data_IF_280905616657
#
_entry.id   IF_280905616657
#
_cell.length_a   1.000
_cell.length_b   1.000
_cell.length_c   1.000
_cell.angle_alpha   90.00
_cell.angle_beta   90.00
_cell.angle_gamma   90.00
#
_symmetry.space_group_name_H-M   'P 1'
#
loop_
_entity.id
_entity.type
_entity.pdbx_description
1 polymer ?
#
# COMPACT_ATOMS: atom_id res chain seq x y z
N UNK A 1 -17.13 4.55 -1.04
CA UNK A 1 -17.53 3.45 -2.37
C UNK A 1 -16.25 4.55 -3.05
N UNK A 2 -15.81 3.97 -4.01
CA UNK A 2 -14.59 4.77 -4.78
C UNK A 2 -14.90 4.34 -6.69
N UNK A 3 -15.01 4.63 -7.36
CA UNK A 3 -15.11 4.65 -8.54
C UNK A 3 -15.30 6.15 -9.49
N UNK A 4 -15.61 6.13 -11.05
CA UNK A 4 -15.22 7.20 -11.50
C UNK A 4 -16.74 8.04 -11.25
N UNK A 5 -17.71 8.07 -10.64
CA UNK A 5 -18.62 8.79 -10.32
C UNK A 5 -18.54 9.12 -8.45
N UNK A 6 -17.36 9.35 -8.16
CA UNK A 6 -17.35 9.33 -6.80
C UNK A 6 -16.26 10.27 -6.50
N UNK A 7 -15.85 11.11 -5.68
CA UNK A 7 -15.12 12.25 -5.57
C UNK A 7 -13.68 11.33 -5.19
N UNK A 8 -12.80 11.51 -5.32
CA UNK A 8 -11.17 10.64 -5.05
C UNK A 8 -11.18 10.60 -3.49
N UNK A 9 -10.83 9.48 -3.22
CA UNK A 9 -10.68 8.76 -2.51
C UNK A 9 -9.15 9.62 -1.43
N UNK A 10 -8.78 9.85 -0.68
CA UNK A 10 -7.46 10.56 -0.08
C UNK A 10 -7.01 9.28 0.85
N UNK A 11 -6.23 8.80 0.56
CA UNK A 11 -5.07 7.79 1.51
C UNK A 11 -4.32 8.35 2.12
N UNK A 12 -3.40 8.63 3.11
CA UNK A 12 -2.40 9.22 3.80
C UNK A 12 -1.89 8.01 4.08
N UNK A 13 -0.64 8.11 3.34
CA UNK A 13 0.58 7.10 4.07
C UNK A 13 1.22 7.18 4.97
N UNK A 14 1.29 6.41 5.97
CA UNK A 14 1.95 6.64 7.24
C UNK A 14 3.38 5.44 7.32
N UNK A 15 2.86 4.82 6.59
CA UNK A 15 4.26 3.53 6.15
C UNK A 15 4.53 2.89 7.45
N UNK A 16 5.90 2.90 7.62
CA UNK A 16 6.58 2.56 8.59
C UNK A 16 7.43 3.54 9.52
N UNK A 17 7.03 5.13 8.75
CA UNK A 17 7.82 6.34 9.19
C UNK A 17 7.56 6.27 10.78
N UNK A 18 6.95 5.54 11.62
CA UNK A 18 6.66 5.78 13.23
C UNK A 18 8.07 5.05 13.62
N UNK A 19 8.79 4.35 12.92
CA UNK A 19 10.15 3.69 13.59
C UNK A 19 9.58 3.19 14.77
N UNK A 20 8.30 2.05 14.83
CA UNK A 20 7.94 1.10 15.34
C UNK A 20 7.56 1.78 16.79
N UNK A 21 7.34 2.81 17.35
CA UNK A 21 6.92 3.77 18.04
C UNK A 21 4.76 3.96 17.97
N UNK A 22 4.00 3.15 18.67
CA UNK A 22 3.11 3.45 18.32
C UNK A 22 2.24 5.06 18.65
N UNK A 23 2.85 5.95 19.37
CA UNK A 23 2.42 6.82 20.00
C UNK A 23 2.69 7.90 18.58
N UNK A 24 3.70 7.70 18.10
CA UNK A 24 4.52 8.53 16.99
C UNK A 24 3.70 8.24 15.64
N UNK A 25 3.15 6.63 15.44
CA UNK A 25 2.32 6.42 14.48
C UNK A 25 0.26 7.28 14.80
N UNK A 26 0.13 7.35 15.97
CA UNK A 26 -1.27 8.01 16.34
C UNK A 26 -1.25 9.60 16.21
N UNK A 27 0.23 10.40 16.12
CA UNK A 27 0.33 11.55 16.14
C UNK A 27 0.00 11.92 14.26
N UNK A 28 0.57 10.61 13.53
CA UNK A 28 0.62 11.22 12.47
C UNK A 28 -0.85 10.36 11.82
N UNK A 29 -1.37 10.12 12.56
CA UNK A 29 -3.04 9.59 12.43
C UNK A 29 -3.75 11.31 12.99
N UNK A 30 -3.08 11.81 13.70
CA UNK A 30 -4.27 12.93 14.36
C UNK A 30 -3.90 14.09 13.08
N UNK A 31 -2.67 13.89 12.95
CA UNK A 31 -2.09 15.27 11.80
C UNK A 31 -2.98 14.78 10.20
N UNK A 32 -3.35 13.83 9.98
CA UNK A 32 -4.00 13.31 8.65
C UNK A 32 -5.79 13.08 9.10
N UNK A 33 -6.11 13.24 9.89
CA UNK A 33 -7.35 13.50 10.13
C UNK A 33 -7.65 14.97 10.65
N UNK A 34 -6.89 15.83 10.68
CA UNK A 34 -6.93 17.50 10.57
C UNK A 34 -7.23 18.06 9.30
N UNK A 35 -6.18 16.71 8.33
CA UNK A 35 -5.92 17.25 7.03
C UNK A 35 -7.28 16.79 6.15
N UNK A 36 -8.20 16.12 6.70
CA UNK A 36 -9.56 15.54 6.42
C UNK A 36 -9.21 14.34 5.30
N UNK A 37 -8.35 13.41 5.89
CA UNK A 37 -8.19 12.28 5.19
C UNK A 37 -9.16 11.28 5.65
N UNK A 38 -9.21 9.98 4.68
CA UNK A 38 -10.55 9.68 5.12
C UNK A 38 -9.98 7.68 5.19
N UNK A 39 -8.57 7.49 4.80
CA UNK A 39 -7.69 6.35 4.83
C UNK A 39 -6.44 6.97 5.14
N UNK A 40 -6.12 6.15 6.37
CA UNK A 40 -4.77 5.39 7.17
C UNK A 40 -4.51 4.75 5.90
N UNK A 41 -2.69 4.45 5.59
CA UNK A 41 -2.09 3.18 5.06
C UNK A 41 -1.11 3.37 5.59
N UNK A 42 -0.89 1.54 6.23
CA UNK A 42 0.20 1.39 7.23
C UNK A 42 0.86 0.31 6.39
N UNK A 43 1.73 -0.29 6.77
CA UNK A 43 2.35 -1.37 6.39
C UNK A 43 2.52 -2.64 7.40
N UNK A 44 2.65 -3.87 6.93
CA UNK A 44 2.68 -4.83 8.06
C UNK A 44 3.57 -5.81 7.95
N UNK A 45 4.84 -5.79 8.17
CA UNK A 45 6.08 -6.35 8.48
C UNK A 45 6.00 -7.62 9.76
N UNK A 46 6.01 -9.00 8.81
CA UNK A 46 6.69 -10.25 9.66
C UNK A 46 7.88 -10.29 8.96
N UNK A 47 9.58 -9.79 9.32
CA UNK A 47 10.04 -9.54 8.65
C UNK A 47 10.85 -11.05 8.38
N UNK A 48 10.40 -11.94 9.52
CA UNK A 48 11.15 -13.59 9.68
C UNK A 48 10.31 -14.15 8.05
N UNK A 49 8.84 -13.86 7.60
CA UNK A 49 8.51 -14.52 7.17
C UNK A 49 8.79 -13.22 5.15
N UNK A 50 9.17 -12.29 5.12
CA UNK A 50 9.31 -11.68 4.22
C UNK A 50 10.64 -11.55 3.79
N UNK A 51 11.79 -11.42 4.94
CA UNK A 51 12.78 -11.59 4.19
C UNK A 51 13.99 -12.44 4.01
N UNK A 52 15.00 -13.36 3.27
CA UNK A 52 15.39 -14.04 3.43
C UNK A 52 16.57 -13.98 4.26
N UNK A 53 17.54 -14.86 4.52
CA UNK A 53 18.42 -14.82 5.58
C UNK A 53 19.60 -13.75 5.04
N UNK A 54 19.79 -13.90 4.13
CA UNK A 54 20.97 -13.07 3.18
C UNK A 54 20.58 -11.13 3.32
N UNK A 55 19.30 -11.02 3.40
CA UNK A 55 18.91 -9.72 3.77
C UNK A 55 19.52 -8.64 4.64
N UNK A 56 19.96 -10.04 6.10
CA UNK A 56 20.69 -9.48 7.18
C UNK A 56 22.29 -8.65 6.70
N UNK A 57 22.50 -8.91 5.47
CA UNK A 57 24.14 -8.93 5.21
C UNK A 57 24.21 -7.58 3.95
N UNK A 58 22.45 -7.10 3.64
CA UNK A 58 22.47 -6.34 2.74
C UNK A 58 22.15 -4.42 3.69
N UNK A 59 23.59 -3.87 3.67
CA UNK A 59 23.32 -2.64 4.30
C UNK A 59 23.04 -1.54 3.15
N UNK A 60 22.16 -0.61 3.17
CA UNK A 60 21.79 0.34 2.22
C UNK A 60 22.89 0.91 2.39
N UNK A 61 23.21 2.33 1.25
CA UNK A 61 24.19 2.89 1.24
C UNK A 61 23.93 4.69 2.32
N UNK A 62 22.41 4.23 2.67
CA UNK A 62 22.18 5.68 3.56
C UNK A 62 22.08 5.04 4.91
N UNK A 63 22.60 3.54 5.79
CA UNK A 63 22.45 3.26 7.09
C UNK A 63 23.69 2.43 7.20
N UNK A 64 23.89 2.14 8.89
CA UNK A 64 24.98 1.43 9.25
C UNK A 64 24.44 0.27 9.33
N UNK A 65 23.05 -0.32 9.55
CA UNK A 65 22.26 -1.01 9.76
C UNK A 65 21.97 -1.95 8.67
N UNK A 66 21.80 -3.72 8.26
CA UNK A 66 20.79 -4.11 7.65
C UNK A 66 19.24 -3.68 7.23
N UNK A 67 18.65 -3.72 5.86
CA UNK A 67 17.73 -3.54 5.38
C UNK A 67 16.48 -4.67 6.49
N UNK A 68 17.41 -5.85 6.84
CA UNK A 68 16.65 -6.84 7.92
C UNK A 68 16.46 -5.98 9.39
N UNK A 69 17.58 -5.45 9.54
CA UNK A 69 17.28 -4.69 11.05
C UNK A 69 16.82 -3.57 11.08
N UNK A 70 16.68 -2.75 10.01
CA UNK A 70 15.55 -1.19 9.82
C UNK A 70 14.21 -2.16 10.12
N UNK A 71 13.97 -2.80 9.11
CA UNK A 71 12.40 -3.20 8.74
C UNK A 71 11.78 -3.82 9.90
N UNK A 72 13.17 -4.63 10.86
CA UNK A 72 12.38 -5.14 12.33
C UNK A 72 11.80 -3.90 13.09
N UNK A 73 13.12 -3.28 13.14
CA UNK A 73 13.00 -1.87 14.71
C UNK A 73 12.05 -0.80 14.09
N UNK A 74 11.51 -0.83 12.64
CA UNK A 74 10.48 -0.23 12.10
C UNK A 74 8.71 -0.43 12.78
N UNK A 75 9.14 -2.24 12.59
CA UNK A 75 7.53 -2.91 12.24
C UNK A 75 6.92 -3.15 14.05
N UNK A 76 5.57 -2.74 13.89
CA UNK A 76 4.71 -2.92 15.15
C UNK A 76 4.48 -4.48 15.64
N UNK A 77 4.59 -5.02 16.30
CA UNK A 77 4.09 -6.07 17.06
C UNK A 77 2.49 -6.15 16.61
N UNK A 78 1.86 -7.53 17.21
CA UNK A 78 0.28 -7.45 16.81
C UNK A 78 -0.16 -6.68 17.33
N UNK A 79 -0.46 -6.44 18.65
CA UNK A 79 -0.90 -5.39 19.73
C UNK A 79 -0.85 -4.12 19.43
N UNK A 80 -0.08 -4.01 19.16
CA UNK A 80 -0.10 -2.65 18.73
C UNK A 80 -0.27 -1.84 17.17
N UNK A 81 -0.18 -2.75 16.32
CA UNK A 81 -1.03 -2.76 15.45
C UNK A 81 -2.21 -2.86 14.94
N UNK A 82 -3.02 -3.69 15.78
CA UNK A 82 -3.91 -4.07 16.12
C UNK A 82 -4.91 -2.95 17.65
N UNK A 83 -3.88 -2.58 18.18
CA UNK A 83 -4.45 -0.93 18.34
C UNK A 83 -4.49 0.56 17.43
N UNK A 84 -3.72 0.74 16.70
CA UNK A 84 -3.30 1.53 15.92
C UNK A 84 -4.81 1.58 14.60
N UNK A 85 -5.07 0.37 14.43
CA UNK A 85 -5.71 -0.30 13.75
C UNK A 85 -7.68 0.54 14.52
N UNK A 86 -7.44 0.19 15.51
CA UNK A 86 -8.39 0.40 16.47
C UNK A 86 -8.63 2.01 16.56
N UNK A 87 -7.77 2.95 16.85
CA UNK A 87 -7.21 3.99 16.87
C UNK A 87 -7.77 4.97 16.02
N UNK A 88 -7.78 3.92 14.29
CA UNK A 88 -7.65 4.84 13.40
C UNK A 88 -9.57 4.70 13.33
N UNK A 89 -10.09 3.54 13.57
CA UNK A 89 -11.44 3.15 13.04
C UNK A 89 -12.30 4.11 14.18
N UNK A 90 -11.59 4.33 15.24
CA UNK A 90 -12.70 5.33 16.44
C UNK A 90 -12.75 7.00 16.19
N UNK A 91 -11.26 7.43 14.96
CA UNK A 91 -11.44 8.23 14.64
C UNK A 91 -12.32 8.40 13.37
N UNK A 92 -13.38 7.72 12.92
CA UNK A 92 -14.34 7.66 11.78
C UNK A 92 -13.31 7.17 10.64
N UNK A 93 -11.93 6.98 10.63
CA UNK A 93 -11.19 6.54 8.87
C UNK A 93 -10.96 5.37 8.81
N UNK A 94 -10.86 5.03 8.05
CA UNK A 94 -10.69 3.51 7.71
C UNK A 94 -9.09 2.90 7.77
N UNK A 95 -8.69 1.81 8.43
CA UNK A 95 -7.39 1.66 8.19
C UNK A 95 -7.25 0.93 7.16
N UNK A 96 -6.15 0.69 6.50
CA UNK A 96 -5.99 0.10 5.33
C UNK A 96 -4.16 -0.47 5.37
N UNK A 97 -3.58 -1.70 5.48
CA UNK A 97 -2.37 -1.90 5.24
C UNK A 97 -1.67 -3.09 4.51
N UNK A 98 -0.67 -2.63 3.93
CA UNK A 98 -0.21 -3.09 2.94
C UNK A 98 0.96 -4.57 3.53
N UNK A 99 0.73 -5.89 3.27
CA UNK A 99 0.99 -6.99 3.95
C UNK A 99 2.38 -7.28 2.98
N UNK A 100 3.57 -7.88 3.18
CA UNK A 100 4.73 -8.13 2.46
C UNK A 100 5.06 -9.55 2.90
N UNK A 101 4.18 -10.34 3.51
CA UNK A 101 4.27 -11.74 3.49
C UNK A 101 2.98 -12.71 3.69
N UNK A 102 2.46 -13.89 3.41
CA UNK A 102 1.51 -15.00 3.84
C UNK A 102 1.26 -14.25 4.87
N UNK A 103 2.10 -14.55 6.16
CA UNK A 103 1.64 -14.15 7.12
C UNK A 103 1.27 -12.97 7.92
N UNK A 104 2.03 -11.94 7.09
CA UNK A 104 1.21 -10.59 7.26
C UNK A 104 -0.40 -10.38 6.90
N UNK A 105 -0.55 -11.22 5.91
CA UNK A 105 -1.67 -10.52 5.37
C UNK A 105 -2.84 -11.74 6.44
N UNK A 106 -1.82 -12.89 6.91
CA UNK A 106 -3.15 -13.75 7.86
C UNK A 106 -3.17 -12.80 9.05
N UNK A 107 -2.59 -11.81 9.23
CA UNK A 107 -2.58 -10.89 10.79
C UNK A 107 -3.53 -10.17 10.40
N UNK A 108 -3.62 -9.28 9.21
CA UNK A 108 -4.28 -8.87 8.59
C UNK A 108 -5.88 -9.34 8.70
N UNK A 109 -6.07 -10.73 8.44
CA UNK A 109 -7.48 -11.09 8.13
C UNK A 109 -8.04 -11.58 9.62
N UNK A 110 -7.33 -11.78 10.25
CA UNK A 110 -7.40 -11.80 11.91
C UNK A 110 -7.43 -10.76 12.38
N UNK A 111 -7.12 -9.10 12.18
CA UNK A 111 -7.46 -8.23 12.74
C UNK A 111 -9.25 -7.48 11.90
N UNK A 112 -9.23 -8.28 10.69
CA UNK A 112 -10.64 -7.88 10.15
C UNK A 112 -10.58 -6.82 9.36
N UNK A 113 -9.61 -6.52 8.80
CA UNK A 113 -9.51 -5.39 7.86
C UNK A 113 -10.76 -5.40 6.60
N UNK A 114 -10.84 -4.15 6.04
CA UNK A 114 -11.91 -3.93 5.33
C UNK A 114 -11.24 -4.23 3.62
N UNK A 115 -9.92 -3.66 3.93
CA UNK A 115 -9.81 -4.23 2.11
C UNK A 115 -8.40 -4.26 2.63
N UNK A 116 -7.04 -4.74 1.38
CA UNK A 116 -5.83 -4.89 1.63
C UNK A 116 -4.93 -3.76 0.12
N UNK A 117 -3.95 -3.10 0.84
CA UNK A 117 -3.28 -2.75 0.07
C UNK A 117 -2.43 -3.78 -0.83
N UNK A 118 -1.58 -3.58 -1.84
CA UNK A 118 -0.58 -4.41 -2.72
C UNK A 118 0.09 -3.47 -3.21
N UNK A 119 2.12 -3.43 -2.54
CA UNK A 119 2.71 -2.62 -3.07
C UNK A 119 3.44 -3.28 -4.12
N UNK A 120 3.78 -2.08 -5.08
CA UNK A 120 4.61 -2.14 -6.36
C UNK A 120 5.58 -3.58 -6.69
N UNK A 121 6.09 -3.78 -5.44
CA UNK A 121 7.16 -4.87 -5.08
C UNK A 121 6.29 -6.04 -5.49
N UNK A 122 5.19 -6.16 -4.67
CA UNK A 122 4.42 -7.58 -4.53
C UNK A 122 3.14 -7.50 -5.79
N UNK A 123 2.93 -6.45 -6.46
CA UNK A 123 2.36 -6.90 -8.09
C UNK A 123 2.01 -7.78 -8.52
N UNK A 124 3.31 -8.61 -8.89
CA UNK A 124 4.12 -9.79 -9.29
C UNK A 124 4.48 -10.95 -8.72
N UNK A 125 3.63 -11.13 -7.48
CA UNK A 125 3.92 -12.03 -6.41
C UNK A 125 2.49 -12.80 -6.48
N UNK A 126 2.65 -13.61 -7.70
CA UNK A 126 0.89 -13.62 -7.47
C UNK A 126 0.90 -14.98 -6.78
N UNK A 127 1.81 -15.84 -5.76
CA UNK A 127 1.68 -16.49 -4.93
C UNK A 127 0.87 -16.09 -3.82
N UNK A 128 1.03 -14.54 -3.46
CA UNK A 128 0.58 -13.46 -2.47
C UNK A 128 -0.41 -13.03 -2.80
N UNK A 129 -0.82 -13.15 -3.84
CA UNK A 129 -1.72 -12.15 -4.30
C UNK A 129 -3.41 -13.23 -4.15
N UNK A 130 -2.79 -14.48 -5.08
CA UNK A 130 -3.82 -14.98 -4.86
C UNK A 130 -4.56 -15.58 -3.37
N UNK A 131 -3.21 -15.85 -2.27
CA UNK A 131 -3.74 -15.69 -1.35
C UNK A 131 -4.05 -14.93 -0.30
N UNK A 132 -4.51 -13.39 -0.26
CA UNK A 132 -5.31 -12.60 -0.51
C UNK A 132 -6.35 -12.11 -0.91
N UNK A 133 -6.72 -12.34 -1.97
CA UNK A 133 -7.48 -12.52 -3.05
C UNK A 133 -8.65 -13.80 -2.32
N UNK A 134 -8.37 -14.74 -1.98
CA UNK A 134 -8.83 -15.56 -1.07
C UNK A 134 -9.46 -15.64 -0.06
N UNK A 135 -9.43 -14.19 0.46
CA UNK A 135 -10.10 -13.67 1.70
C UNK A 135 -11.57 -13.21 1.21
N UNK A 136 -11.28 -12.75 0.06
CA UNK A 136 -12.70 -12.05 -0.59
C UNK A 136 -12.78 -10.84 -0.27
N UNK A 137 -11.90 -9.88 -0.24
CA UNK A 137 -11.81 -8.38 0.49
C UNK A 137 -11.16 -7.43 -0.73
N UNK A 138 -11.71 -6.77 -0.83
CA UNK A 138 -11.35 -5.39 -1.86
C UNK A 138 -9.83 -5.03 -1.82
N UNK A 139 -8.98 -5.00 -2.93
CA UNK A 139 -7.53 -5.03 -2.81
C UNK A 139 -7.38 -4.04 -3.99
N UNK A 140 -6.47 -2.57 -3.14
CA UNK A 140 -5.78 -1.80 -4.33
C UNK A 140 -4.57 -1.93 -4.54
N UNK A 141 -4.23 -2.26 -5.38
CA UNK A 141 -2.96 -2.43 -6.15
C UNK A 141 -1.98 -1.41 -6.96
N UNK A 142 -0.86 -1.25 -6.37
CA UNK A 142 0.10 -0.51 -7.28
C UNK A 142 0.80 -1.23 -8.16
N UNK A 143 1.19 -0.61 -9.37
CA UNK A 143 1.67 -1.39 -10.22
C UNK A 143 2.91 -0.53 -10.90
N UNK A 144 3.76 -0.13 -9.77
CA UNK A 144 4.86 0.42 -10.32
C UNK A 144 6.09 -0.57 -10.34
N UNK A 145 7.25 -0.41 -11.38
CA UNK A 145 8.47 -1.61 -11.70
C UNK A 145 7.43 -2.55 -12.58
N UNK A 146 6.11 -2.62 -12.80
CA UNK A 146 5.50 -3.69 -13.32
C UNK A 146 5.22 -3.23 -14.74
N UNK A 147 5.38 -4.10 -15.82
CA UNK A 147 4.19 -4.02 -17.27
C UNK A 147 3.13 -4.35 -17.09
N UNK A 148 2.40 -4.09 -18.48
CA UNK A 148 1.05 -4.49 -18.88
C UNK A 148 0.67 -5.92 -18.34
N UNK A 149 1.81 -6.79 -18.67
CA UNK A 149 1.57 -8.15 -18.88
C UNK A 149 1.55 -8.58 -17.85
N UNK A 150 2.62 -8.14 -16.66
CA UNK A 150 2.59 -8.62 -14.75
C UNK A 150 1.14 -8.18 -14.62
N UNK A 151 1.01 -7.17 -14.63
CA UNK A 151 -0.53 -6.75 -14.19
C UNK A 151 -1.97 -7.14 -14.77
N UNK A 152 -1.84 -7.47 -15.84
CA UNK A 152 -2.64 -8.28 -16.17
C UNK A 152 -2.63 -9.71 -15.61
N UNK A 153 -1.72 -10.15 -15.05
CA UNK A 153 -1.64 -11.75 -14.65
C UNK A 153 -2.18 -11.33 -12.84
N UNK A 154 -1.74 -10.42 -12.30
CA UNK A 154 -2.42 -9.87 -11.26
C UNK A 154 -4.28 -10.03 -11.29
N UNK A 155 -4.43 -8.68 -12.22
CA UNK A 155 -5.78 -8.76 -12.66
C UNK A 155 -6.89 -10.23 -12.83
N UNK A 156 -6.25 -10.87 -13.42
CA UNK A 156 -6.69 -12.35 -13.96
C UNK A 156 -6.57 -13.30 -12.58
N UNK A 157 -6.33 -12.77 -11.59
CA UNK A 157 -6.61 -13.66 -10.34
C UNK A 157 -7.34 -12.54 -9.56
N UNK A 158 -7.00 -11.50 -9.50
CA UNK A 158 -8.44 -10.82 -8.68
C UNK A 158 -9.63 -10.90 -9.55
N UNK A 159 -9.67 -11.27 -11.12
CA UNK A 159 -10.91 -11.25 -11.21
C UNK A 159 -11.89 -13.00 -11.26
N UNK A 160 -10.76 -13.93 -10.94
CA UNK A 160 -11.55 -15.30 -10.84
C UNK A 160 -11.94 -15.35 -9.81
N UNK A 161 -11.35 -14.58 -8.67
CA UNK A 161 -11.79 -14.67 -7.16
C UNK A 161 -12.82 -13.53 -7.19
N UNK A 162 -13.25 -13.19 -7.91
CA UNK A 162 -14.76 -11.81 -8.11
C UNK A 162 -14.17 -11.00 -7.23
N UNK A 163 -13.07 -10.56 -6.99
CA UNK A 163 -12.05 -9.41 -6.34
C UNK A 163 -13.02 -7.70 -6.73
N UNK A 164 -13.40 -7.25 -6.23
CA UNK A 164 -13.04 -5.57 -6.49
C UNK A 164 -11.93 -4.58 -6.17
N UNK A 165 -11.67 -4.36 -7.28
CA UNK A 165 -9.97 -3.93 -6.99
C UNK A 165 -9.85 -2.37 -8.02
N UNK A 166 -8.90 -1.56 -7.12
CA UNK A 166 -8.32 -0.53 -8.14
C UNK A 166 -6.81 -0.51 -8.38
N UNK A 167 -6.69 -0.02 -9.34
CA UNK A 167 -5.13 -0.05 -9.60
C UNK A 167 -4.10 1.24 -9.63
N UNK A 168 -3.08 1.51 -8.96
CA UNK A 168 -2.87 2.77 -8.82
C UNK A 168 -1.64 3.03 -10.03
N UNK A 169 -0.91 3.95 -10.64
CA UNK A 169 -0.28 4.06 -11.09
C UNK A 169 1.20 4.53 -9.93
N UNK A 170 2.21 4.09 -10.65
CA UNK A 170 3.39 4.48 -9.22
C UNK A 170 4.41 4.90 -9.76
N UNK A 171 5.30 5.66 -9.57
CA UNK A 171 6.85 5.61 -10.17
C UNK A 171 7.38 5.86 -8.69
N UNK A 172 8.21 4.62 -8.72
CA UNK A 172 9.17 3.77 -7.84
C UNK A 172 10.25 4.98 -7.82
N UNK A 173 10.25 5.83 -7.66
CA UNK A 173 11.52 6.61 -7.54
C UNK A 173 11.30 7.79 -6.16
N UNK A 174 12.07 7.71 -5.08
CA UNK A 174 12.13 8.64 -4.02
C UNK A 174 12.74 9.72 -3.44
N UNK A 175 12.63 10.63 -3.57
CA UNK A 175 11.25 11.53 -4.52
C UNK A 175 11.44 11.28 -5.65
N UNK A 176 10.40 11.54 -6.35
CA UNK A 176 10.03 10.97 -8.08
C UNK A 176 10.19 12.53 -8.84
N UNK A 177 10.88 12.56 -9.75
CA UNK A 177 10.90 14.04 -10.07
C UNK A 177 9.44 14.25 -10.84
N UNK A 178 9.01 15.36 -10.79
CA UNK A 178 7.47 15.50 -11.53
C UNK A 178 7.46 15.06 -12.69
N UNK A 179 8.13 15.44 -13.75
CA UNK A 179 8.59 15.44 -15.02
C UNK A 179 8.50 13.54 -15.34
N UNK A 180 8.57 12.84 -14.37
CA UNK A 180 8.30 11.21 -14.25
C UNK A 180 7.22 10.60 -13.83
N UNK A 181 6.34 11.40 -13.33
CA UNK A 181 5.01 11.10 -13.05
C UNK A 181 3.91 10.49 -14.05
N UNK A 182 4.33 10.58 -15.57
CA UNK A 182 3.59 9.60 -15.99
C UNK A 182 2.23 9.65 -16.08
N UNK A 183 1.50 10.97 -16.32
CA UNK A 183 -0.13 10.47 -16.52
C UNK A 183 -0.65 9.61 -17.38
N UNK A 184 0.18 9.74 -18.66
CA UNK A 184 -0.29 8.78 -19.54
C UNK A 184 -0.36 7.35 -19.12
N UNK A 185 0.45 6.85 -18.10
CA UNK A 185 0.20 5.42 -17.90
C UNK A 185 -0.84 5.48 -16.96
N UNK A 186 -1.65 6.37 -16.20
CA UNK A 186 -2.88 6.07 -15.93
C UNK A 186 -4.05 5.65 -16.75
N UNK A 187 -3.48 6.44 -17.97
CA UNK A 187 -4.91 6.36 -19.01
C UNK A 187 -4.74 4.91 -19.81
N UNK A 188 -3.16 4.38 -20.08
CA UNK A 188 -2.71 3.49 -20.36
C UNK A 188 -3.65 2.46 -19.48
N UNK A 189 -3.28 2.13 -18.16
CA UNK A 189 -4.16 1.36 -17.37
C UNK A 189 -5.35 1.50 -17.31
N UNK A 190 -6.49 2.48 -17.64
CA UNK A 190 -7.86 2.37 -18.04
C UNK A 190 -8.07 2.00 -19.26
N UNK A 191 -7.60 1.80 -20.19
CA UNK A 191 -7.73 1.14 -21.27
C UNK A 191 -7.39 -0.16 -21.31
N UNK A 192 -6.10 -0.55 -20.73
CA UNK A 192 -5.89 -1.83 -20.98
C UNK A 192 -7.06 -2.70 -19.84
N UNK A 193 -7.53 -1.99 -18.50
CA UNK A 193 -8.58 -2.67 -17.21
C UNK A 193 -9.48 -1.70 -17.39
N UNK A 194 -10.64 -1.60 -18.39
CA UNK A 194 -11.52 -1.17 -17.80
C UNK A 194 -12.67 -1.40 -16.96
N UNK A 195 -12.02 -2.46 -16.26
CA UNK A 195 -13.56 -2.47 -14.96
C UNK A 195 -12.58 -2.39 -13.85
N UNK A 196 -11.07 -1.91 -13.70
CA UNK A 196 -10.23 -0.96 -12.58
C UNK A 196 -10.83 0.07 -12.41
N UNK A 197 -10.92 0.49 -10.93
CA UNK A 197 -10.78 1.68 -10.44
C UNK A 197 -9.28 2.43 -10.47
N UNK A 198 -8.88 3.55 -11.21
CA UNK A 198 -7.17 3.44 -11.61
C UNK A 198 -7.43 5.46 -10.56
N UNK A 199 -6.12 5.29 -10.12
CA UNK A 199 -5.76 6.05 -9.45
C UNK A 199 -3.84 6.49 -8.99
N UNK A 200 -3.21 7.39 -8.49
CA UNK A 200 -1.87 7.41 -8.50
C UNK A 200 -1.42 7.31 -7.19
N UNK A 201 -0.49 6.50 -7.04
CA UNK A 201 0.67 6.38 -5.92
C UNK A 201 1.78 7.38 -6.30
N UNK A 202 1.56 8.36 -5.67
CA UNK A 202 2.36 9.45 -5.63
C UNK A 202 3.75 9.36 -4.35
N UNK A 203 5.03 10.31 -5.22
CA UNK A 203 6.42 9.99 -4.27
C UNK A 203 6.80 11.25 -4.70
N UNK A 204 5.75 12.18 -5.33
CA UNK A 204 7.13 13.76 -4.97
C UNK A 204 7.03 14.34 -3.87
N UNK A 205 7.68 15.50 -3.67
CA UNK A 205 7.59 16.08 -2.97
C UNK A 205 6.79 17.42 -2.74
N UNK A 206 5.58 17.16 -3.45
CA UNK A 206 4.56 18.28 -3.59
C UNK A 206 3.18 17.30 -4.01
N UNK A 207 2.03 18.16 -3.94
CA UNK A 207 0.54 18.00 -4.33
C UNK A 207 0.58 18.04 -5.96
N UNK A 208 1.14 18.62 -6.46
CA UNK A 208 0.92 18.96 -8.00
C UNK A 208 0.73 17.42 -8.47
N UNK A 209 1.24 16.38 -8.55
CA UNK A 209 1.11 15.24 -9.32
C UNK A 209 -0.11 14.43 -8.35
N UNK A 210 -0.39 15.13 -7.35
CA UNK A 210 -2.14 14.73 -6.72
C UNK A 210 -3.75 15.11 -7.99
N UNK A 211 -2.81 16.54 -7.55
CA UNK A 211 -3.83 17.26 -8.44
C UNK A 211 -4.04 17.29 -9.73
N UNK A 212 -3.27 17.11 -10.55
CA UNK A 212 -2.69 16.26 -12.14
C UNK A 212 -3.60 15.23 -12.29
N UNK A 213 -3.27 14.31 -11.04
CA UNK A 213 -4.24 12.83 -11.28
C UNK A 213 -5.42 12.89 -11.34
N UNK A 214 -5.85 13.79 -10.87
CA UNK A 214 -7.41 13.94 -10.52
C UNK A 214 -8.30 14.88 -11.20
N UNK A 215 -7.41 15.74 -12.34
CA UNK A 215 -7.97 17.02 -13.30
C UNK A 215 -8.03 15.78 -14.61
#
# INVERSE_FOLDING_TARGET
EIGVNHEPLIIAEIGINHNGDINVAKEMVDSAKRAGVEVIKHQTHIVEDEMSPEAKKVIPGNSDKSIYQIMDECSLNFNDELELKNYVESNDMIFLSTPFSRAAADRLERMNVSAYKIGSGECNNYPLIEHIASFGKPMIVSTGMNDIKSVRMTVDILEKYNIEYALLHTTNLYPTPVNLVRYGAMQELQKEFPNAVIGLSDHTTSNLACFGAVA
#
